data_IF_129523269872
#
_entry.id   IF_129523269872
#
_cell.length_a   1.000
_cell.length_b   1.000
_cell.length_c   1.000
_cell.angle_alpha   90.00
_cell.angle_beta   90.00
_cell.angle_gamma   90.00
#
_symmetry.space_group_name_H-M   'P 1'
#
loop_
_entity.id
_entity.type
_entity.pdbx_description
1 polymer ?
#
# COMPACT_ATOMS: atom_id res chain seq x y z
N UNK A 1 -50.76 16.62 8.02
CA UNK A 1 -49.73 16.90 9.09
C UNK A 1 -49.12 15.43 9.36
N UNK A 2 -47.93 15.75 9.16
CA UNK A 2 -47.02 14.65 9.24
C UNK A 2 -46.11 14.82 10.40
N UNK A 3 -45.80 13.85 11.85
CA UNK A 3 -45.02 14.18 12.72
C UNK A 3 -43.84 13.56 12.51
N UNK A 4 -42.78 14.49 11.99
CA UNK A 4 -41.68 13.58 12.15
C UNK A 4 -41.25 13.54 13.68
N UNK A 5 -40.65 11.77 13.46
CA UNK A 5 -39.54 11.67 14.50
C UNK A 5 -38.51 12.18 14.81
N UNK A 6 -37.93 12.49 15.74
CA UNK A 6 -37.03 13.26 16.42
C UNK A 6 -36.42 11.44 16.98
N UNK A 7 -35.08 11.27 16.67
CA UNK A 7 -34.40 10.41 17.54
C UNK A 7 -33.92 11.09 18.80
N UNK A 8 -34.30 10.14 19.74
CA UNK A 8 -34.50 10.41 21.28
C UNK A 8 -32.90 9.81 21.77
N UNK A 9 -32.09 11.17 21.89
CA UNK A 9 -31.01 10.50 23.40
C UNK A 9 -31.13 10.45 24.03
N UNK A 10 -30.94 9.07 24.80
CA UNK A 10 -30.72 8.49 25.68
C UNK A 10 -30.76 9.68 26.89
N UNK A 11 -31.71 10.16 27.92
CA UNK A 11 -31.08 10.88 29.14
C UNK A 11 -30.60 10.34 30.11
N UNK A 12 -29.97 11.07 31.00
CA UNK A 12 -29.81 10.82 32.49
C UNK A 12 -30.07 9.67 33.15
N UNK A 13 -31.43 9.91 33.09
CA UNK A 13 -33.13 9.21 33.81
C UNK A 13 -32.96 8.30 33.24
N UNK A 14 -33.21 7.33 32.15
CA UNK A 14 -33.14 6.09 31.59
C UNK A 14 -33.15 4.87 32.47
N UNK A 15 -34.29 4.51 33.10
CA UNK A 15 -34.24 3.62 34.00
C UNK A 15 -33.33 2.38 33.97
N UNK A 16 -32.04 2.63 35.30
CA UNK A 16 -31.15 1.71 35.21
C UNK A 16 -31.62 0.25 35.78
N UNK A 17 -31.42 -0.43 34.45
CA UNK A 17 -31.66 -2.28 34.46
C UNK A 17 -33.08 -2.35 33.62
N UNK A 18 -33.56 -2.39 32.85
CA UNK A 18 -34.51 -3.30 32.32
C UNK A 18 -34.34 -4.78 32.64
N UNK A 19 -33.64 -5.11 33.70
CA UNK A 19 -33.78 -6.92 33.95
C UNK A 19 -32.66 -7.25 32.92
N UNK A 20 -31.73 -6.53 32.51
CA UNK A 20 -30.08 -6.60 32.05
C UNK A 20 -29.45 -7.40 33.19
N UNK A 21 -29.50 -8.76 33.29
CA UNK A 21 -27.62 -8.82 34.31
C UNK A 21 -26.52 -9.81 33.74
N UNK A 22 -25.79 -8.88 33.27
CA UNK A 22 -24.24 -9.28 32.83
C UNK A 22 -23.53 -10.03 33.31
N UNK A 23 -23.66 -10.86 34.44
CA UNK A 23 -23.33 -11.59 35.25
C UNK A 23 -23.92 -13.00 35.46
N UNK A 24 -25.29 -13.35 34.43
CA UNK A 24 -26.38 -14.41 34.32
C UNK A 24 -26.17 -15.07 33.04
N UNK A 25 -26.02 -16.71 33.19
CA UNK A 25 -25.91 -17.59 32.03
C UNK A 25 -26.96 -17.71 31.33
N UNK A 26 -28.31 -17.31 32.15
CA UNK A 26 -29.22 -17.58 31.67
C UNK A 26 -30.50 -16.29 31.17
N UNK A 27 -29.55 -15.17 30.85
CA UNK A 27 -29.98 -13.80 30.06
C UNK A 27 -29.38 -13.39 28.88
N UNK A 28 -30.84 -13.39 27.88
CA UNK A 28 -30.06 -13.15 26.16
C UNK A 28 -29.37 -12.02 25.93
N UNK A 29 -28.94 -11.41 26.97
CA UNK A 29 -28.09 -10.26 26.84
C UNK A 29 -26.40 -10.73 27.15
N UNK A 30 -26.34 -12.01 28.13
CA UNK A 30 -25.38 -12.50 28.65
C UNK A 30 -24.95 -13.38 27.47
N UNK A 31 -25.33 -14.06 26.78
CA UNK A 31 -25.15 -15.03 25.57
C UNK A 31 -25.19 -13.96 24.44
N UNK A 32 -23.68 -13.69 24.28
CA UNK A 32 -22.74 -13.41 22.99
C UNK A 32 -23.45 -12.60 22.16
N UNK A 33 -23.48 -11.59 21.99
CA UNK A 33 -23.16 -10.31 21.21
C UNK A 33 -22.04 -9.83 21.71
N UNK A 34 -20.79 -9.92 20.22
CA UNK A 34 -19.37 -9.51 20.97
C UNK A 34 -19.69 -7.72 20.71
N UNK A 35 -19.12 -7.10 22.24
CA UNK A 35 -19.10 -5.75 22.61
C UNK A 35 -18.89 -4.77 21.15
N UNK A 36 -19.73 -4.46 20.40
CA UNK A 36 -19.07 -3.17 19.45
C UNK A 36 -20.64 -3.32 18.62
N UNK A 37 -20.19 -2.14 17.51
CA UNK A 37 -21.29 -1.82 16.13
C UNK A 37 -21.23 -2.68 15.31
N UNK A 38 -21.76 -3.95 14.80
CA UNK A 38 -21.66 -3.91 13.38
C UNK A 38 -21.27 -3.87 12.15
N UNK A 39 -20.06 -4.01 11.91
CA UNK A 39 -18.68 -3.24 11.98
C UNK A 39 -17.35 -2.60 11.90
N UNK A 40 -17.57 -2.18 13.49
CA UNK A 40 -16.63 -1.70 13.97
C UNK A 40 -16.60 -2.46 15.28
N UNK A 41 -15.32 -2.72 16.08
CA UNK A 41 -15.92 -3.26 17.41
C UNK A 41 -15.53 -2.26 18.49
N UNK A 42 -15.14 -0.50 17.70
CA UNK A 42 -14.47 0.43 18.66
C UNK A 42 -12.63 -0.16 18.46
N UNK A 43 -11.97 0.91 18.99
CA UNK A 43 -10.12 0.52 19.35
C UNK A 43 -10.57 0.59 21.37
N UNK A 44 -9.53 -0.92 20.69
CA UNK A 44 -9.67 -0.89 22.86
C UNK A 44 -8.50 -0.53 23.08
N UNK A 45 -8.15 -0.04 24.75
CA UNK A 45 -6.99 0.23 24.88
C UNK A 45 -5.68 -0.24 24.61
N UNK A 46 -5.48 -1.66 24.33
CA UNK A 46 -4.57 -2.19 23.96
C UNK A 46 -4.22 -1.94 22.08
N UNK A 47 -5.19 -1.62 21.84
CA UNK A 47 -5.22 -0.70 19.99
C UNK A 47 -4.83 0.35 19.99
N UNK A 48 -5.56 1.19 21.22
CA UNK A 48 -4.96 2.55 21.04
C UNK A 48 -3.18 2.82 21.55
N UNK A 49 -2.98 4.33 20.92
CA UNK A 49 -1.26 4.53 20.75
C UNK A 49 -1.08 5.85 19.99
N UNK A 50 0.21 6.30 20.14
CA UNK A 50 0.70 6.92 19.09
C UNK A 50 1.90 6.61 18.78
N UNK A 51 1.99 6.74 17.86
CA UNK A 51 3.32 6.29 16.61
C UNK A 51 4.05 7.43 15.81
N UNK A 52 5.49 6.94 16.02
CA UNK A 52 6.02 8.24 14.99
C UNK A 52 6.98 7.79 14.27
N UNK A 53 7.62 7.85 13.12
CA UNK A 53 8.09 7.60 11.95
C UNK A 53 9.38 8.58 12.04
N UNK A 54 10.41 8.83 11.90
CA UNK A 54 11.55 9.71 11.39
C UNK A 54 12.45 8.64 10.34
N UNK A 55 12.83 9.41 9.44
CA UNK A 55 14.03 9.38 8.79
C UNK A 55 14.98 10.56 8.25
N UNK A 56 16.42 9.62 7.62
CA UNK A 56 17.09 10.80 7.42
C UNK A 56 17.44 10.10 6.45
N UNK A 57 17.79 11.79 5.18
CA UNK A 57 17.91 11.38 3.85
C UNK A 57 19.36 11.85 3.17
N UNK A 58 20.11 11.34 2.25
CA UNK A 58 20.88 11.89 1.47
C UNK A 58 21.25 11.79 0.36
N UNK A 59 20.80 12.72 -0.68
CA UNK A 59 21.26 12.46 -1.81
C UNK A 59 22.25 12.56 -2.82
N UNK A 60 22.81 12.86 -3.92
CA UNK A 60 23.55 12.86 -4.68
C UNK A 60 23.45 12.43 -6.46
N UNK A 61 23.78 13.49 -7.22
CA UNK A 61 23.45 13.36 -8.56
C UNK A 61 24.29 13.81 -9.33
N UNK A 62 24.88 13.63 -10.78
CA UNK A 62 25.93 13.85 -11.46
C UNK A 62 24.67 13.46 -12.89
N UNK A 63 24.74 14.85 -13.43
CA UNK A 63 24.63 14.87 -15.09
C UNK A 63 25.74 15.43 -15.49
N UNK A 64 25.94 14.71 -16.96
CA UNK A 64 26.47 15.58 -18.00
C UNK A 64 26.89 15.23 -19.45
N UNK A 65 26.55 15.96 -20.35
CA UNK A 65 27.12 15.59 -21.55
C UNK A 65 28.36 15.29 -21.52
N UNK A 66 28.68 14.23 -22.13
CA UNK A 66 30.27 13.59 -22.14
C UNK A 66 30.60 13.89 -23.44
N UNK A 67 29.78 14.16 -24.40
CA UNK A 67 30.13 14.70 -25.69
C UNK A 67 28.52 15.53 -26.19
N UNK A 68 28.82 15.86 -27.46
CA UNK A 68 27.73 16.52 -28.04
C UNK A 68 26.44 15.87 -28.49
N UNK A 69 26.96 14.33 -27.94
CA UNK A 69 25.87 13.55 -28.53
C UNK A 69 25.34 12.39 -27.46
N UNK A 70 25.94 12.68 -26.63
CA UNK A 70 26.27 11.59 -25.77
C UNK A 70 25.72 12.23 -24.26
N UNK A 71 24.91 12.64 -23.26
CA UNK A 71 24.21 12.63 -22.33
C UNK A 71 24.12 10.96 -21.36
N UNK A 72 24.94 11.44 -20.10
CA UNK A 72 25.08 10.73 -18.90
C UNK A 72 24.33 11.26 -18.13
N UNK A 73 23.30 10.58 -16.87
CA UNK A 73 22.40 10.65 -15.59
C UNK A 73 23.29 9.48 -14.47
N UNK A 74 23.54 9.77 -13.34
CA UNK A 74 24.13 8.84 -12.42
C UNK A 74 23.41 9.72 -11.11
N UNK A 75 22.60 8.89 -10.48
CA UNK A 75 22.25 9.62 -9.10
C UNK A 75 21.81 8.26 -7.79
N UNK A 76 22.13 8.70 -6.86
CA UNK A 76 22.14 7.81 -5.58
C UNK A 76 21.38 8.35 -4.65
N UNK A 77 20.43 7.93 -4.18
CA UNK A 77 20.10 8.11 -2.64
C UNK A 77 20.17 7.21 -1.60
N UNK A 78 20.76 7.79 -0.10
CA UNK A 78 20.65 6.74 0.58
C UNK A 78 19.80 7.31 2.09
N UNK A 79 18.80 6.17 2.24
CA UNK A 79 17.94 6.48 3.36
C UNK A 79 18.20 5.88 4.60
N UNK A 80 17.56 6.18 5.94
CA UNK A 80 17.78 5.70 6.81
C UNK A 80 16.80 6.09 8.00
N UNK A 81 15.54 4.83 8.34
CA UNK A 81 14.51 5.06 9.21
C UNK A 81 14.57 3.91 10.25
N UNK A 82 14.25 4.74 11.29
CA UNK A 82 14.14 4.43 12.34
C UNK A 82 13.39 2.72 12.27
N UNK A 83 12.41 2.65 11.34
CA UNK A 83 11.78 1.47 11.79
C UNK A 83 12.12 -0.12 11.05
N UNK A 84 12.84 0.30 9.86
CA UNK A 84 13.34 -0.74 9.02
C UNK A 84 14.61 -1.13 8.77
N UNK A 85 15.26 0.31 9.26
CA UNK A 85 16.89 0.34 9.08
C UNK A 85 17.36 1.05 7.48
N UNK A 86 18.38 1.15 7.47
CA UNK A 86 18.92 1.34 5.89
C UNK A 86 18.48 1.21 4.46
N UNK A 87 18.24 1.87 3.60
CA UNK A 87 18.51 2.15 2.04
C UNK A 87 18.88 2.43 1.29
N UNK A 88 19.50 1.80 0.02
CA UNK A 88 20.45 2.40 -0.88
C UNK A 88 19.78 2.16 -2.35
N UNK A 89 19.38 3.77 -3.22
CA UNK A 89 18.73 3.62 -4.19
C UNK A 89 19.54 3.98 -5.10
N UNK A 90 19.74 3.65 -6.59
CA UNK A 90 20.36 4.26 -7.39
C UNK A 90 19.52 4.24 -8.79
N UNK A 91 20.16 5.33 -9.71
CA UNK A 91 19.58 5.58 -10.71
C UNK A 91 20.89 5.61 -12.29
N UNK A 92 20.61 4.76 -12.82
CA UNK A 92 21.54 5.12 -13.83
C UNK A 92 20.80 5.67 -15.49
N UNK A 93 20.66 6.54 -16.13
CA UNK A 93 20.07 6.93 -17.36
C UNK A 93 21.22 7.71 -18.33
N UNK A 94 21.12 7.03 -19.71
CA UNK A 94 21.82 8.01 -20.79
C UNK A 94 20.98 7.51 -22.01
N UNK A 95 21.20 8.68 -22.92
CA UNK A 95 20.89 9.17 -23.94
C UNK A 95 22.11 9.89 -24.89
N UNK A 96 22.00 8.64 -26.24
CA UNK A 96 22.58 9.08 -27.44
C UNK A 96 22.05 9.41 -28.65
N UNK A 97 22.57 10.02 -29.19
CA UNK A 97 22.01 10.78 -30.29
C UNK A 97 23.03 10.10 -31.41
N UNK A 98 22.52 9.17 -31.98
CA UNK A 98 23.13 8.12 -32.93
C UNK A 98 23.32 9.30 -34.18
N UNK A 99 22.18 10.40 -34.67
CA UNK A 99 22.46 11.24 -36.01
C UNK A 99 21.35 12.96 -34.99
N UNK A 100 21.42 13.94 -35.51
CA UNK A 100 20.36 14.97 -35.41
C UNK A 100 19.33 14.77 -35.35
N UNK A 101 18.53 13.28 -36.11
CA UNK A 101 16.53 12.78 -36.45
C UNK A 101 16.52 11.73 -35.27
N UNK A 102 18.05 10.59 -34.86
CA UNK A 102 17.66 9.78 -34.21
C UNK A 102 18.68 9.71 -32.68
N UNK A 103 17.71 10.02 -31.37
CA UNK A 103 18.27 9.41 -30.72
C UNK A 103 17.88 8.21 -30.30
N UNK A 104 18.81 7.82 -29.08
CA UNK A 104 18.55 6.36 -28.28
C UNK A 104 18.46 6.72 -26.91
N UNK A 105 17.82 5.86 -26.03
CA UNK A 105 17.76 6.44 -24.22
C UNK A 105 17.45 5.32 -24.06
N UNK A 106 18.27 4.84 -22.79
CA UNK A 106 17.65 3.89 -21.82
C UNK A 106 18.09 4.27 -20.54
N UNK A 107 17.61 3.77 -19.10
CA UNK A 107 17.54 4.06 -18.07
C UNK A 107 17.64 2.56 -17.34
N UNK A 108 18.13 2.36 -16.05
CA UNK A 108 18.31 1.56 -15.23
C UNK A 108 18.18 2.28 -13.14
N UNK A 109 17.50 2.06 -12.70
CA UNK A 109 17.29 1.92 -11.59
C UNK A 109 16.68 1.25 -10.60
N UNK A 110 16.46 1.79 -9.31
CA UNK A 110 15.72 1.18 -8.17
C UNK A 110 14.99 1.76 -7.14
N UNK A 111 14.21 1.40 -6.79
CA UNK A 111 13.08 2.28 -5.60
C UNK A 111 12.80 1.24 -4.78
N UNK A 112 12.08 2.00 -3.60
CA UNK A 112 11.16 1.42 -2.70
C UNK A 112 10.25 1.89 -1.65
N UNK A 113 9.32 1.88 -1.21
CA UNK A 113 8.48 1.58 -0.45
C UNK A 113 8.28 1.38 1.29
N UNK A 114 8.18 2.21 1.81
CA UNK A 114 8.44 2.30 2.95
C UNK A 114 7.00 1.49 3.93
N UNK A 115 6.98 0.47 4.44
CA UNK A 115 5.90 0.39 5.31
C UNK A 115 5.06 1.61 6.13
N UNK A 116 3.60 1.34 5.70
CA UNK A 116 3.20 3.26 6.13
C UNK A 116 3.06 2.56 8.14
N UNK A 117 3.22 3.48 8.77
CA UNK A 117 2.54 4.05 10.25
C UNK A 117 1.27 2.84 10.87
N UNK A 118 -0.05 2.89 9.64
CA UNK A 118 -0.94 2.11 9.94
C UNK A 118 -0.27 0.78 9.66
N UNK A 119 0.30 0.28 8.82
CA UNK A 119 0.58 -1.32 8.47
C UNK A 119 1.79 -1.52 9.42
N UNK A 120 2.29 -0.83 10.10
CA UNK A 120 2.83 -1.92 10.98
C UNK A 120 2.44 -1.57 12.53
N UNK A 121 1.72 -0.48 12.81
CA UNK A 121 1.35 -0.74 14.05
C UNK A 121 -0.04 -0.39 14.56
N UNK A 122 -1.04 -0.75 13.14
CA UNK A 122 -2.85 -0.53 13.57
C UNK A 122 -3.41 -2.08 13.87
N UNK A 123 -3.88 -2.05 15.05
CA UNK A 123 -4.66 -3.13 15.31
C UNK A 123 -6.00 -2.85 15.18
N UNK A 124 -7.06 -3.26 14.08
CA UNK A 124 -8.46 -3.25 13.86
C UNK A 124 -9.26 -4.49 14.09
N UNK A 125 -10.28 -4.53 14.89
CA UNK A 125 -11.00 -5.12 15.03
C UNK A 125 -12.60 -5.23 14.47
N UNK A 126 -13.22 -6.01 13.91
CA UNK A 126 -14.24 -5.60 13.23
C UNK A 126 -15.03 -7.26 13.40
N UNK A 127 -16.57 -6.87 13.79
CA UNK A 127 -17.45 -8.22 13.54
C UNK A 127 -18.08 -8.06 12.05
N UNK A 128 -18.08 -9.15 11.82
CA UNK A 128 -18.48 -10.38 10.43
C UNK A 128 -19.44 -11.29 10.54
N UNK A 129 -20.55 -11.05 9.57
CA UNK A 129 -20.92 -12.59 9.13
C UNK A 129 -21.27 -13.18 8.35
N UNK A 130 -20.76 -13.58 9.10
CA UNK A 130 -20.46 -15.16 7.57
C UNK A 130 -21.36 -16.28 8.13
N UNK A 131 -22.58 -16.89 7.11
CA UNK A 131 -23.47 -17.92 7.25
C UNK A 131 -24.65 -17.86 8.54
N UNK A 132 -24.83 -16.90 8.61
CA UNK A 132 -25.37 -16.00 9.82
C UNK A 132 -24.63 -16.44 11.02
N UNK A 133 -23.38 -16.88 11.04
CA UNK A 133 -22.68 -16.40 12.69
C UNK A 133 -21.82 -15.26 12.55
N UNK A 134 -22.10 -14.33 14.05
CA UNK A 134 -21.08 -13.41 13.98
C UNK A 134 -19.46 -13.94 14.32
N UNK A 135 -18.23 -13.27 13.44
CA UNK A 135 -17.21 -13.50 14.06
C UNK A 135 -16.27 -12.29 13.77
N UNK A 136 -15.80 -12.42 15.30
CA UNK A 136 -14.49 -11.09 15.64
C UNK A 136 -13.32 -11.76 14.78
N UNK A 137 -12.97 -10.80 13.83
CA UNK A 137 -11.82 -10.69 12.97
C UNK A 137 -11.31 -9.36 13.37
N UNK A 138 -9.99 -9.83 13.48
CA UNK A 138 -8.79 -9.40 14.05
C UNK A 138 -7.97 -9.09 12.99
N UNK A 139 -7.65 -7.59 12.40
CA UNK A 139 -5.79 -7.25 11.55
C UNK A 139 -4.81 -6.70 12.91
N UNK A 140 -4.40 -7.70 12.81
CA UNK A 140 -2.81 -6.85 13.91
C UNK A 140 -1.59 -6.97 13.19
N UNK A 141 -1.15 -6.12 14.18
CA UNK A 141 0.60 -5.32 13.35
C UNK A 141 1.42 -6.71 13.49
N UNK A 142 2.21 -6.98 12.95
CA UNK A 142 3.20 -8.03 12.70
C UNK A 142 4.08 -8.03 13.90
N UNK A 143 4.32 -7.02 15.03
CA UNK A 143 4.55 -6.72 15.91
C UNK A 143 3.76 -7.25 17.55
N UNK A 144 2.18 -7.65 17.49
CA UNK A 144 1.89 -8.07 18.24
C UNK A 144 1.70 -9.38 18.28
N UNK A 145 1.46 -9.47 19.84
CA UNK A 145 1.66 -11.05 20.06
C UNK A 145 0.47 -12.03 19.66
N UNK A 146 -0.23 -11.88 18.84
CA UNK A 146 -1.44 -13.03 18.25
C UNK A 146 -0.91 -12.93 16.93
N UNK A 147 -0.35 -12.05 16.19
CA UNK A 147 0.15 -12.36 15.17
C UNK A 147 1.65 -12.66 14.92
N UNK A 148 2.40 -12.81 15.63
CA UNK A 148 3.27 -12.93 16.12
C UNK A 148 3.56 -14.99 16.46
N UNK A 149 2.64 -15.17 16.91
CA UNK A 149 2.05 -16.87 17.75
C UNK A 149 1.79 -17.33 16.08
N UNK A 150 1.08 -16.77 15.30
CA UNK A 150 0.90 -17.43 13.48
C UNK A 150 1.90 -17.39 13.02
N UNK A 151 2.97 -16.98 13.46
CA UNK A 151 4.24 -16.95 12.40
C UNK A 151 4.50 -15.53 11.63
N UNK A 152 3.89 -13.96 12.05
CA UNK A 152 3.60 -12.89 11.39
C UNK A 152 5.33 -12.85 11.47
N UNK A 153 6.10 -12.19 9.97
CA UNK A 153 7.17 -11.60 10.41
C UNK A 153 7.76 -10.16 10.16
N UNK A 154 8.39 -9.46 10.86
CA UNK A 154 8.83 -8.07 10.50
C UNK A 154 8.59 -7.76 9.24
N UNK A 155 7.50 -6.41 8.94
CA UNK A 155 7.70 -6.08 7.65
C UNK A 155 8.89 -5.41 7.07
N UNK A 156 9.48 -5.55 5.70
CA UNK A 156 10.43 -5.40 4.95
C UNK A 156 9.85 -3.99 4.27
N UNK A 157 10.27 -2.76 3.70
CA UNK A 157 9.97 -2.59 2.65
C UNK A 157 9.77 -3.13 1.07
N UNK A 158 8.70 -2.78 0.49
CA UNK A 158 8.85 -2.87 -1.00
C UNK A 158 9.79 -2.29 -1.88
N UNK A 159 10.36 -3.10 -2.37
CA UNK A 159 11.62 -2.64 -3.52
C UNK A 159 11.14 -2.77 -4.71
N UNK A 160 11.50 -1.92 -5.70
CA UNK A 160 11.60 -1.70 -7.08
C UNK A 160 12.92 -1.79 -8.16
N UNK A 161 12.54 -2.43 -8.64
CA UNK A 161 14.03 -2.66 -10.23
C UNK A 161 12.71 -2.24 -11.77
N UNK A 162 13.42 -1.08 -11.86
CA UNK A 162 13.15 -1.03 -13.38
C UNK A 162 14.32 -0.51 -14.23
N UNK A 163 13.94 -0.67 -15.84
CA UNK A 163 14.26 -1.00 -16.79
C UNK A 163 13.68 -0.24 -17.86
N UNK A 164 14.15 0.53 -18.99
CA UNK A 164 13.66 1.42 -19.44
C UNK A 164 14.75 1.67 -20.73
N UNK A 165 14.37 1.13 -22.24
CA UNK A 165 15.06 1.50 -23.17
C UNK A 165 14.17 1.96 -24.38
N UNK A 166 14.21 2.96 -25.22
CA UNK A 166 13.68 3.46 -26.05
C UNK A 166 14.15 4.51 -27.49
N UNK A 167 13.55 5.12 -28.30
CA UNK A 167 14.22 5.97 -29.04
C UNK A 167 13.44 7.42 -29.40
N UNK A 168 13.94 8.34 -29.96
CA UNK A 168 13.41 9.14 -30.32
C UNK A 168 13.45 9.58 -32.06
N UNK A 169 12.51 9.89 -32.70
CA UNK A 169 13.09 10.14 -34.31
C UNK A 169 12.43 11.21 -34.67
N UNK A 170 12.95 12.20 -35.38
CA UNK A 170 12.56 13.77 -35.38
C UNK A 170 12.68 14.00 -37.39
N UNK A 171 12.62 13.18 -37.97
CA UNK A 171 13.31 12.97 -39.01
C UNK A 171 12.26 14.41 -40.08
N UNK A 172 11.81 14.84 -39.46
CA UNK A 172 11.30 16.39 -40.33
C UNK A 172 11.59 17.64 -38.55
N UNK A 173 11.34 18.86 -38.66
CA UNK A 173 11.45 20.01 -37.53
C UNK A 173 10.01 20.05 -37.23
N UNK A 174 8.79 19.05 -37.79
CA UNK A 174 7.69 19.39 -37.79
C UNK A 174 7.00 18.09 -37.09
N UNK A 175 7.45 17.18 -36.87
CA UNK A 175 7.71 15.44 -36.00
C UNK A 175 8.34 15.05 -35.48
N UNK A 176 8.04 14.75 -34.46
CA UNK A 176 8.69 14.22 -33.33
C UNK A 176 7.71 12.26 -33.28
N UNK A 177 8.64 11.21 -33.10
CA UNK A 177 8.17 10.13 -32.20
C UNK A 177 8.90 10.06 -30.72
N UNK A 178 8.28 9.32 -30.18
CA UNK A 178 8.92 8.53 -28.82
C UNK A 178 8.75 6.98 -28.72
N UNK A 179 9.01 5.81 -28.70
CA UNK A 179 8.80 4.59 -28.25
C UNK A 179 9.50 4.11 -27.45
N UNK A 180 9.17 3.95 -26.43
CA UNK A 180 9.90 3.16 -24.81
C UNK A 180 9.38 1.86 -24.43
N UNK A 181 10.07 1.00 -24.21
CA UNK A 181 9.68 -0.42 -23.59
C UNK A 181 10.16 -0.32 -22.61
N UNK A 182 9.15 -0.57 -21.22
CA UNK A 182 9.76 -1.03 -20.07
C UNK A 182 9.54 -2.30 -19.46
N UNK A 183 9.98 -2.21 -18.23
CA UNK A 183 10.50 -3.28 -17.41
C UNK A 183 10.33 -2.96 -15.80
N UNK A 184 9.12 -3.16 -15.13
CA UNK A 184 8.90 -2.95 -13.49
C UNK A 184 9.19 -4.04 -12.92
N UNK A 185 10.25 -4.58 -12.43
CA UNK A 185 9.82 -5.25 -10.75
C UNK A 185 9.55 -5.32 -9.88
N UNK A 186 8.62 -5.04 -9.04
CA UNK A 186 8.65 -5.28 -7.81
C UNK A 186 8.84 -6.26 -6.90
N UNK A 187 9.13 -5.97 -5.70
CA UNK A 187 9.22 -7.19 -4.22
C UNK A 187 8.83 -6.79 -3.61
N UNK A 188 8.58 -8.09 -2.53
CA UNK A 188 8.51 -7.97 -1.01
C UNK A 188 6.48 -7.05 -1.07
N UNK A 189 5.93 -7.17 -1.73
CA UNK A 189 4.78 -6.07 -2.02
C UNK A 189 3.69 -6.30 -0.41
N UNK A 190 3.95 -5.36 0.61
CA UNK A 190 3.02 -5.71 1.73
C UNK A 190 1.46 -5.79 0.97
N UNK A 191 0.87 -7.03 1.78
CA UNK A 191 -0.62 -7.64 1.42
C UNK A 191 -1.19 -8.07 2.50
N UNK A 192 -2.13 -8.15 2.56
CA UNK A 192 -3.15 -9.09 4.20
C UNK A 192 -2.97 -10.32 3.40
N UNK A 193 -2.53 -10.92 4.97
CA UNK A 193 -3.06 -12.81 4.90
C UNK A 193 -4.39 -12.49 4.37
N UNK A 194 -4.96 -14.13 3.77
CA UNK A 194 -6.14 -14.55 4.18
C UNK A 194 -6.22 -14.65 5.62
N UNK A 195 -7.77 -14.72 5.75
CA UNK A 195 -8.30 -14.69 7.57
C UNK A 195 -7.68 -16.35 7.44
N UNK A 196 -7.04 -15.58 8.46
CA UNK A 196 -6.41 -17.55 9.92
C UNK A 196 -7.58 -17.62 10.47
N UNK A 197 -8.02 -18.62 10.44
CA UNK A 197 -8.91 -19.15 11.46
C UNK A 197 -8.84 -19.96 12.25
N UNK A 198 -9.46 -19.05 13.77
CA UNK A 198 -8.66 -19.38 15.37
C UNK A 198 -9.06 -20.43 15.61
N UNK A 199 -8.99 -21.71 15.74
CA UNK A 199 -9.92 -23.17 16.09
C UNK A 199 -9.72 -22.89 17.59
N UNK A 200 -10.89 -23.62 18.45
CA UNK A 200 -10.54 -23.24 19.75
C UNK A 200 -9.49 -23.82 20.60
N UNK A 201 -8.63 -25.02 20.05
CA UNK A 201 -6.93 -25.38 20.57
C UNK A 201 -6.29 -24.35 19.63
N UNK A 202 -6.39 -23.58 19.34
CA UNK A 202 -5.41 -22.48 18.76
C UNK A 202 -5.76 -21.12 19.60
N UNK A 203 -6.92 -20.96 19.92
CA UNK A 203 -7.57 -20.38 21.10
C UNK A 203 -6.49 -20.44 22.85
N UNK A 204 -7.09 -21.66 22.95
CA UNK A 204 -6.70 -22.05 24.10
C UNK A 204 -5.08 -22.39 24.20
N UNK A 205 -4.42 -22.32 23.15
CA UNK A 205 -2.73 -22.27 23.61
C UNK A 205 -2.07 -20.62 23.13
N UNK A 206 -2.95 -20.12 22.99
CA UNK A 206 -2.42 -18.55 22.93
C UNK A 206 -2.85 -18.05 24.41
N UNK A 207 -3.82 -18.58 24.64
CA UNK A 207 -4.32 -18.41 26.14
C UNK A 207 -3.16 -18.86 26.96
N UNK A 208 -3.08 -20.38 26.85
CA UNK A 208 -1.57 -20.89 27.66
C UNK A 208 -0.34 -19.79 27.65
N UNK A 209 -0.01 -19.51 26.82
CA UNK A 209 1.21 -18.44 25.97
C UNK A 209 0.48 -17.62 27.17
N UNK A 210 0.15 -17.15 27.03
CA UNK A 210 -0.20 -15.77 28.18
C UNK A 210 -0.46 -14.52 27.40
N UNK A 211 -1.02 -14.95 25.99
CA UNK A 211 -2.02 -13.95 25.35
C UNK A 211 -3.12 -13.57 25.33
N UNK A 212 -3.13 -12.34 26.09
CA UNK A 212 -4.13 -11.38 26.23
C UNK A 212 -5.31 -10.74 25.62
N UNK A 213 -6.39 -11.55 25.62
CA UNK A 213 -7.74 -11.32 24.42
C UNK A 213 -7.67 -12.08 23.68
N UNK A 214 -7.32 -13.48 23.32
CA UNK A 214 -6.50 -14.02 22.58
C UNK A 214 -8.64 -15.37 22.31
N UNK A 215 -8.81 -15.39 23.48
CA UNK A 215 -10.28 -16.25 23.86
C UNK A 215 -11.11 -15.81 23.04
N UNK A 216 -11.36 -13.93 22.70
CA UNK A 216 -12.18 -13.67 21.74
C UNK A 216 -12.12 -13.02 20.38
N UNK A 217 -11.04 -13.87 19.87
CA UNK A 217 -10.89 -13.95 18.30
C UNK A 217 -11.24 -14.94 17.96
N UNK A 218 -11.98 -14.96 16.44
CA UNK A 218 -12.39 -15.80 15.21
C UNK A 218 -11.23 -16.39 14.46
N UNK A 219 -10.96 -15.23 14.02
CA UNK A 219 -10.13 -14.77 12.47
C UNK A 219 -8.82 -13.91 12.70
N UNK A 220 -8.23 -14.19 12.59
CA UNK A 220 -7.04 -13.46 12.45
C UNK A 220 -6.30 -12.86 11.05
N UNK A 221 -5.92 -11.37 11.02
CA UNK A 221 -5.03 -11.38 9.44
C UNK A 221 -3.99 -10.45 9.78
N UNK A 222 -2.97 -10.35 9.27
CA UNK A 222 -2.04 -9.35 9.59
C UNK A 222 -0.85 -8.92 7.77
N UNK A 223 -0.54 -7.68 7.75
CA UNK A 223 0.34 -7.60 6.94
C UNK A 223 1.58 -8.71 6.65
N UNK A 224 2.03 -8.75 5.36
CA UNK A 224 3.32 -9.68 5.31
C UNK A 224 3.68 -8.97 4.06
N UNK A 225 4.82 -9.32 3.62
CA UNK A 225 5.66 -9.44 2.78
C UNK A 225 5.41 -10.41 1.24
N UNK A 226 4.64 -10.60 0.70
CA UNK A 226 3.78 -11.83 0.13
C UNK A 226 3.84 -11.78 -1.43
N UNK A 227 3.79 -10.53 -2.55
CA UNK A 227 3.85 -10.53 -3.31
C UNK A 227 4.62 -10.21 -4.28
N UNK A 228 5.62 -10.83 -4.87
CA UNK A 228 6.56 -10.17 -6.19
C UNK A 228 5.60 -9.72 -7.43
N UNK A 229 5.81 -8.92 -7.99
CA UNK A 229 5.03 -8.44 -9.33
C UNK A 229 6.08 -7.73 -10.42
N UNK A 230 6.02 -8.30 -11.84
CA UNK A 230 6.31 -7.76 -12.47
C UNK A 230 5.41 -7.21 -13.64
N UNK A 231 5.25 -6.07 -14.58
CA UNK A 231 4.90 -5.54 -15.44
C UNK A 231 5.84 -5.31 -15.97
N UNK A 232 5.90 -5.17 -17.64
CA UNK A 232 5.96 -4.98 -19.10
C UNK A 232 5.60 -3.91 -19.65
N UNK A 233 5.99 -3.05 -20.44
CA UNK A 233 4.93 -2.49 -21.21
C UNK A 233 5.63 -1.43 -22.26
N UNK A 234 5.18 -0.82 -22.86
CA UNK A 234 5.16 0.20 -24.62
C UNK A 234 4.35 0.97 -24.27
N UNK A 235 5.51 2.00 -24.76
CA UNK A 235 4.32 3.51 -25.00
C UNK A 235 5.02 3.85 -25.92
N UNK A 236 3.87 4.72 -26.28
CA UNK A 236 4.68 5.40 -28.13
C UNK A 236 3.63 6.84 -27.93
N UNK A 237 4.84 7.93 -28.21
CA UNK A 237 3.83 9.09 -28.57
C UNK A 237 4.35 9.93 -29.68
N UNK A 238 3.75 10.18 -30.74
CA UNK A 238 3.99 11.24 -31.93
C UNK A 238 3.44 12.24 -31.86
N UNK A 239 4.14 13.08 -32.00
CA UNK A 239 3.37 14.52 -32.39
C UNK A 239 3.86 15.41 -33.49
N UNK A 240 3.02 16.11 -34.47
CA UNK A 240 3.06 16.28 -35.23
C UNK A 240 2.15 17.97 -35.40
N UNK A 241 3.17 19.08 -35.82
CA UNK A 241 2.94 20.18 -35.96
C UNK A 241 2.25 20.26 -37.43
N UNK A 242 1.67 20.58 -37.60
CA UNK A 242 0.60 21.43 -39.15
C UNK A 242 0.62 22.78 -39.11
N UNK A 243 1.41 23.37 -39.91
CA UNK A 243 1.51 24.66 -40.07
C UNK A 243 0.47 24.70 -41.61
N UNK A 244 -0.91 25.71 -41.37
CA UNK A 244 -1.91 25.80 -42.10
C UNK A 244 -1.39 27.00 -43.06
N UNK A 245 -0.17 27.92 -43.65
CA UNK A 245 -0.07 29.15 -44.64
C UNK A 245 -0.78 30.11 -44.50
N UNK A 246 0.24 30.67 -43.37
CA UNK A 246 -0.80 32.04 -42.50
C UNK A 246 -1.78 32.27 -41.86
N UNK A 247 -2.61 30.43 -41.99
CA UNK A 247 -3.83 30.94 -41.27
C UNK A 247 -3.75 30.23 -39.77
N UNK A 248 -2.41 29.84 -39.50
CA UNK A 248 -1.76 28.83 -37.89
C UNK A 248 -1.74 28.36 -38.11
N UNK A 249 -1.64 27.49 -36.79
CA UNK A 249 -0.61 26.08 -36.83
C UNK A 249 -1.37 25.11 -35.88
N UNK A 250 -1.54 24.16 -36.44
CA UNK A 250 -2.33 22.66 -35.09
C UNK A 250 -1.21 21.96 -34.89
N UNK A 251 -1.02 21.71 -33.41
CA UNK A 251 -0.22 20.42 -32.88
C UNK A 251 -0.92 19.14 -32.84
N UNK A 252 -0.65 18.31 -33.28
CA UNK A 252 -1.54 16.77 -33.16
C UNK A 252 -0.44 16.04 -32.38
N UNK A 253 -1.85 15.30 -31.59
CA UNK A 253 -0.50 14.35 -30.86
C UNK A 253 -1.02 12.98 -30.40
N UNK A 254 -1.16 12.51 -30.72
CA UNK A 254 -0.88 10.81 -30.92
C UNK A 254 -0.38 9.70 -29.43
N UNK A 255 -0.75 8.91 -28.78
CA UNK A 255 -0.42 8.51 -27.74
C UNK A 255 -1.06 7.21 -27.50
N UNK A 256 0.14 6.02 -27.45
CA UNK A 256 -0.41 4.54 -27.12
C UNK A 256 0.25 4.42 -26.41
N UNK A 257 -0.01 3.11 -25.22
CA UNK A 257 0.46 2.72 -24.37
C UNK A 257 -0.28 0.89 -24.07
N UNK A 258 0.76 0.40 -23.63
CA UNK A 258 0.25 -1.03 -23.35
C UNK A 258 1.01 -1.75 -22.64
N UNK A 259 0.43 -2.47 -21.58
CA UNK A 259 1.47 -3.26 -20.25
C UNK A 259 0.51 -4.21 -20.07
N UNK A 260 1.34 -5.71 -19.59
CA UNK A 260 1.49 -6.80 -18.96
C UNK A 260 1.71 -7.11 -17.61
#
# INVERSE_FOLDING_TARGET
MSPRRRAGTLTANAPTNQGINCTSASDPVYNVLQPGSNGITGISPAASGRWTTNNKSLYGEVTSDITDRWFLDLATRFENYRMFGSKLVWKAATRYNLTDWLGLRGSIGTGFRAPTAGQINMTQTSIQTVGGVQLNVGLYPTSNAVAQYLGANPLKPERSKNHSVGFTLTPAPNFTLTVDAYRIKLYDQLYTCSQIVVTSAIKQAMVDAGIVGADSIDRIQFYQNAIDSTTEGLDVVASYRADWLDIGSTNLTAAFNTNS
#
